data_IF_419174511282
#
_entry.id   IF_419174511282
#
_cell.length_a   1.000
_cell.length_b   1.000
_cell.length_c   1.000
_cell.angle_alpha   90.00
_cell.angle_beta   90.00
_cell.angle_gamma   90.00
#
_symmetry.space_group_name_H-M   'P 1'
#
loop_
_entity.id
_entity.type
_entity.pdbx_description
1 polymer ?
#
# COMPACT_ATOMS: atom_id res chain seq x y z
N UNK A 1 -22.73 10.65 3.44
CA UNK A 1 -21.44 11.31 4.03
C UNK A 1 -21.20 11.41 5.36
N UNK A 2 -20.17 10.75 5.55
CA UNK A 2 -20.15 10.27 7.14
C UNK A 2 -19.46 12.03 7.61
N UNK A 3 -19.87 12.29 8.63
CA UNK A 3 -19.61 13.62 9.47
C UNK A 3 -18.53 13.38 10.17
N UNK A 4 -17.26 13.38 9.60
CA UNK A 4 -15.99 13.09 9.70
C UNK A 4 -15.80 14.34 10.71
N UNK A 5 -15.72 15.29 11.67
CA UNK A 5 -15.18 16.30 12.76
C UNK A 5 -14.43 16.66 12.12
N UNK A 6 -14.18 17.88 11.64
CA UNK A 6 -12.94 18.26 11.20
C UNK A 6 -12.24 18.43 12.27
N UNK A 7 -10.92 18.05 12.74
CA UNK A 7 -9.96 17.94 14.24
C UNK A 7 -8.97 19.13 13.38
N UNK A 8 -8.97 20.12 14.52
CA UNK A 8 -7.84 21.48 14.21
C UNK A 8 -6.47 20.74 15.03
N UNK A 9 -4.86 21.40 14.42
CA UNK A 9 -3.81 21.20 14.67
C UNK A 9 -3.65 21.16 16.32
N UNK A 10 -4.63 22.35 16.55
CA UNK A 10 -4.52 22.67 18.20
C UNK A 10 -5.15 21.85 19.11
N UNK A 11 -6.52 20.91 18.77
CA UNK A 11 -7.24 19.59 19.24
C UNK A 11 -6.09 18.99 19.46
N UNK A 12 -5.08 18.40 18.71
CA UNK A 12 -4.04 17.28 18.37
C UNK A 12 -2.81 17.69 19.12
N UNK A 13 -2.47 18.77 19.60
CA UNK A 13 -1.58 19.25 20.68
C UNK A 13 -1.94 18.85 21.80
N UNK A 14 -0.33 17.68 22.24
CA UNK A 14 -0.18 17.23 23.68
C UNK A 14 -1.11 15.77 23.41
N UNK A 15 -2.04 15.34 22.35
CA UNK A 15 -2.38 14.11 22.46
C UNK A 15 -1.70 13.03 21.83
N UNK A 16 -1.84 11.65 22.73
CA UNK A 16 -1.11 10.62 22.37
C UNK A 16 -1.56 9.83 21.30
N UNK A 17 -1.14 8.64 21.15
CA UNK A 17 -1.33 7.80 19.73
C UNK A 17 -2.55 7.13 20.19
N UNK A 18 -2.84 6.95 21.51
CA UNK A 18 -4.50 6.33 21.74
C UNK A 18 -5.74 7.49 21.73
N UNK A 19 -5.13 8.46 21.83
CA UNK A 19 -6.37 9.63 21.57
C UNK A 19 -6.41 9.67 20.50
N UNK A 20 -5.06 9.82 19.39
CA UNK A 20 -5.85 10.32 18.17
C UNK A 20 -6.45 9.04 17.02
N UNK A 21 -6.59 7.64 17.75
CA UNK A 21 -6.51 6.50 17.39
C UNK A 21 -8.39 7.03 17.72
N UNK A 22 -8.19 7.22 18.83
CA UNK A 22 -9.96 7.16 19.29
C UNK A 22 -10.89 8.15 18.56
N UNK A 23 -10.05 8.73 18.07
CA UNK A 23 -11.27 10.17 16.95
C UNK A 23 -11.50 9.78 16.00
N UNK A 24 -10.88 8.27 15.54
CA UNK A 24 -11.08 7.54 14.04
C UNK A 24 -11.77 6.73 14.16
N UNK A 25 -12.71 6.22 15.61
CA UNK A 25 -12.57 4.99 15.85
C UNK A 25 -14.04 4.46 15.50
N UNK A 26 -14.98 5.21 15.36
CA UNK A 26 -16.33 4.82 13.78
C UNK A 26 -15.79 4.33 12.80
N UNK A 27 -14.77 5.42 12.29
CA UNK A 27 -14.60 4.71 10.83
C UNK A 27 -14.03 3.82 10.60
N UNK A 28 -13.13 3.48 11.62
CA UNK A 28 -12.37 1.39 11.58
C UNK A 28 -13.63 0.75 11.80
N UNK A 29 -14.63 0.80 12.71
CA UNK A 29 -15.73 0.04 12.85
C UNK A 29 -16.60 -0.02 11.40
N UNK A 30 -17.09 1.06 11.35
CA UNK A 30 -17.21 1.11 9.70
C UNK A 30 -17.14 0.07 8.58
N UNK A 31 -15.93 0.39 8.46
CA UNK A 31 -15.25 -0.28 7.60
C UNK A 31 -14.29 -1.82 7.84
N UNK A 32 -15.02 -2.37 9.00
CA UNK A 32 -14.76 -3.70 9.57
C UNK A 32 -13.58 -4.21 10.48
N UNK A 33 -12.80 -2.88 10.56
CA UNK A 33 -11.81 -3.46 11.52
C UNK A 33 -12.06 -3.03 13.20
N UNK A 34 -11.07 -3.97 13.33
CA UNK A 34 -11.31 -4.03 15.33
C UNK A 34 -9.88 -2.81 15.63
N UNK A 35 -10.49 -1.38 15.94
CA UNK A 35 -10.26 -0.25 16.34
C UNK A 35 -8.60 -0.63 17.49
N UNK A 36 -9.25 -1.52 18.38
CA UNK A 36 -7.88 -1.94 19.58
C UNK A 36 -6.93 -2.59 18.43
N UNK A 37 -7.14 -3.95 17.89
CA UNK A 37 -6.16 -4.27 17.50
C UNK A 37 -5.01 -3.24 16.44
N UNK A 38 -6.03 -2.22 16.17
CA UNK A 38 -5.03 -1.18 14.83
C UNK A 38 -4.35 -0.70 15.08
N UNK A 39 -4.82 0.03 16.67
CA UNK A 39 -4.33 0.88 17.96
C UNK A 39 -2.94 -0.13 18.27
N UNK A 40 -2.43 -1.07 18.27
CA UNK A 40 -1.48 -1.52 18.97
C UNK A 40 -0.46 -2.23 17.92
N UNK A 41 -0.94 -2.07 16.54
CA UNK A 41 -0.12 -2.47 15.26
C UNK A 41 0.53 -0.87 14.96
N UNK A 42 -0.13 0.37 15.12
CA UNK A 42 0.20 1.47 15.11
C UNK A 42 1.12 1.89 16.61
N UNK A 43 1.23 1.60 17.53
CA UNK A 43 1.91 1.75 18.32
C UNK A 43 2.73 0.84 18.56
N UNK A 44 3.02 -0.56 18.12
CA UNK A 44 4.34 -0.85 18.02
C UNK A 44 5.03 -0.67 16.95
N UNK A 45 4.57 -0.01 15.52
CA UNK A 45 5.52 0.63 14.75
C UNK A 45 6.24 1.70 14.87
N UNK A 46 5.19 2.64 15.40
CA UNK A 46 5.92 3.80 15.87
C UNK A 46 7.03 3.68 16.54
N UNK A 47 6.61 3.21 17.95
CA UNK A 47 7.83 2.74 18.70
C UNK A 47 9.16 1.73 18.20
N UNK A 48 8.63 1.38 16.89
CA UNK A 48 9.99 0.36 16.81
C UNK A 48 11.01 1.18 15.56
N UNK A 49 10.05 2.37 15.16
CA UNK A 49 10.58 2.99 14.48
C UNK A 49 10.77 4.83 15.09
N UNK A 50 12.47 5.40 15.50
CA UNK A 50 12.60 6.30 16.25
C UNK A 50 12.09 7.70 14.89
N UNK A 51 12.10 7.20 13.68
CA UNK A 51 11.90 8.49 12.18
C UNK A 51 10.12 9.03 13.06
N UNK A 52 9.46 7.69 12.77
CA UNK A 52 8.22 7.70 12.90
C UNK A 52 7.93 8.33 14.21
N UNK A 53 8.33 8.34 15.25
CA UNK A 53 8.13 8.83 16.63
C UNK A 53 8.23 9.91 16.34
N UNK A 54 9.48 10.28 16.12
CA UNK A 54 9.83 11.65 15.67
C UNK A 54 8.49 12.86 15.11
N UNK A 55 8.49 12.02 13.91
CA UNK A 55 7.30 12.78 13.21
C UNK A 55 5.69 12.86 13.79
N UNK A 56 5.30 12.12 14.70
CA UNK A 56 4.58 11.80 15.18
C UNK A 56 4.02 13.05 16.25
N UNK A 57 5.26 13.30 17.38
CA UNK A 57 5.51 14.48 18.03
C UNK A 57 5.37 15.57 17.37
N UNK A 58 6.31 15.50 16.41
CA UNK A 58 6.17 17.10 15.73
C UNK A 58 5.31 17.60 14.97
N UNK A 59 4.64 16.69 14.01
CA UNK A 59 3.53 16.91 13.58
C UNK A 59 2.19 15.57 13.60
N UNK A 60 2.00 15.77 14.72
CA UNK A 60 0.79 14.97 15.27
C UNK A 60 -0.25 15.31 14.37
N UNK A 61 -0.88 15.93 13.62
CA UNK A 61 -1.94 16.26 12.36
C UNK A 61 -1.22 15.09 11.41
N UNK A 62 -0.01 14.95 11.07
CA UNK A 62 -0.01 14.19 10.32
C UNK A 62 -0.63 12.78 10.28
N UNK A 63 0.23 12.55 11.97
CA UNK A 63 -0.79 11.11 12.35
C UNK A 63 -1.99 10.64 12.26
N UNK A 64 -2.70 12.04 12.62
CA UNK A 64 -4.03 11.61 12.72
C UNK A 64 -4.63 11.56 11.12
N UNK A 65 -4.14 12.14 10.33
CA UNK A 65 -4.72 12.12 8.78
C UNK A 65 -4.09 11.03 7.85
N UNK A 66 -3.01 10.49 8.24
CA UNK A 66 -2.37 9.23 8.11
C UNK A 66 -3.24 7.76 8.97
N UNK A 67 -3.57 8.18 9.84
CA UNK A 67 -4.64 7.14 10.52
C UNK A 67 -5.83 6.96 9.56
N UNK A 68 -6.30 8.49 9.95
CA UNK A 68 -8.15 8.11 9.18
C UNK A 68 -8.07 7.47 7.78
N UNK A 69 -6.67 8.10 6.95
CA UNK A 69 -6.71 7.40 5.32
C UNK A 69 -6.77 5.96 5.40
N UNK A 70 -5.96 5.50 6.36
CA UNK A 70 -6.12 3.94 6.83
C UNK A 70 -7.10 3.64 7.01
N UNK A 71 -8.15 3.81 8.21
CA UNK A 71 -9.56 3.58 8.14
C UNK A 71 -10.50 4.02 7.19
N UNK A 72 -10.36 5.21 6.33
CA UNK A 72 -11.50 5.51 5.56
C UNK A 72 -11.22 4.32 4.07
N UNK A 73 -10.00 4.07 4.21
CA UNK A 73 -9.38 2.77 2.94
C UNK A 73 -10.29 1.57 3.36
N UNK A 74 -10.49 1.10 4.22
CA UNK A 74 -10.70 0.06 5.47
C UNK A 74 -8.99 -1.15 5.24
N UNK A 75 -8.22 -0.11 5.15
CA UNK A 75 -6.74 -1.30 5.01
C UNK A 75 -6.25 -1.71 6.34
N UNK A 76 -6.04 -2.51 6.67
CA UNK A 76 -5.23 -2.95 8.52
C UNK A 76 -3.41 -2.38 8.25
N UNK A 77 -3.24 -2.11 9.20
CA UNK A 77 -1.67 -1.44 9.59
C UNK A 77 -1.60 -3.14 10.20
N UNK A 78 -1.74 -4.47 10.34
CA UNK A 78 -1.01 -5.77 10.66
C UNK A 78 -0.26 -5.90 9.37
N UNK A 79 0.98 -5.75 9.95
CA UNK A 79 2.63 -6.26 9.11
C UNK A 79 2.02 -7.67 8.42
N UNK A 80 0.95 -8.80 8.91
CA UNK A 80 1.16 -10.10 7.86
C UNK A 80 -0.02 -9.86 7.18
N UNK A 81 -0.97 -9.09 7.37
CA UNK A 81 -2.02 -8.78 6.17
C UNK A 81 -0.97 -8.04 4.98
N UNK A 82 -0.36 -6.99 5.19
CA UNK A 82 0.66 -6.28 4.20
C UNK A 82 -0.14 -5.92 3.55
N UNK A 83 -1.14 -4.79 4.24
CA UNK A 83 -2.05 -3.96 3.39
C UNK A 83 -1.73 -2.59 3.11
N UNK A 84 -1.21 -2.08 4.67
CA UNK A 84 -0.32 -0.66 4.38
C UNK A 84 0.20 -0.56 5.31
N UNK A 85 1.28 0.84 5.87
CA UNK A 85 2.05 1.09 6.33
C UNK A 85 2.24 2.82 6.26
N UNK A 86 3.01 2.82 7.36
CA UNK A 86 3.25 4.57 7.91
C UNK A 86 4.93 4.35 7.48
N UNK A 87 5.23 5.51 7.00
CA UNK A 87 6.33 5.90 6.78
C UNK A 87 6.71 7.27 6.85
N UNK A 88 7.45 7.29 7.59
CA UNK A 88 8.35 8.68 8.08
C UNK A 88 9.14 9.60 6.71
N UNK A 89 8.34 10.69 6.12
CA UNK A 89 8.85 11.52 5.19
C UNK A 89 9.11 12.72 5.80
N UNK A 90 9.71 14.22 5.48
CA UNK A 90 10.15 15.40 5.05
C UNK A 90 9.18 15.81 4.29
N UNK A 91 8.51 16.60 4.79
CA UNK A 91 7.70 17.60 3.81
C UNK A 91 8.26 18.95 3.61
N UNK A 92 8.08 19.75 2.66
CA UNK A 92 8.57 21.30 2.94
C UNK A 92 6.51 21.93 3.10
N UNK A 93 7.07 22.49 4.30
CA UNK A 93 5.59 22.72 5.01
C UNK A 93 6.19 24.66 5.24
N UNK A 94 5.87 25.96 4.35
CA UNK A 94 6.12 27.25 4.67
C UNK A 94 7.81 27.07 4.46
N UNK A 95 8.09 26.37 3.19
CA UNK A 95 9.74 26.11 3.10
C UNK A 95 10.13 26.11 4.23
N UNK A 96 10.38 24.92 5.05
CA UNK A 96 10.74 24.31 6.31
C UNK A 96 10.74 22.62 6.39
N UNK A 97 11.79 21.76 6.30
CA UNK A 97 11.69 20.36 6.60
C UNK A 97 10.86 20.39 7.59
N UNK A 98 9.60 19.58 7.68
CA UNK A 98 9.11 19.33 8.67
C UNK A 98 8.93 17.73 8.59
N UNK A 99 9.42 17.06 9.46
CA UNK A 99 8.87 15.58 9.74
C UNK A 99 7.27 14.81 9.89
N UNK A 100 6.94 14.09 8.70
CA UNK A 100 5.29 13.61 8.71
C UNK A 100 5.05 12.85 8.48
N UNK A 101 4.13 12.00 9.31
CA UNK A 101 3.89 10.79 8.97
C UNK A 101 3.24 10.06 7.30
N UNK A 102 2.91 9.27 6.98
CA UNK A 102 2.69 9.33 5.36
C UNK A 102 2.05 7.86 5.44
N UNK A 103 0.49 7.07 5.66
CA UNK A 103 0.28 6.34 5.36
C UNK A 103 0.15 5.63 3.94
N UNK A 104 1.02 5.00 3.50
CA UNK A 104 1.07 4.33 2.06
C UNK A 104 0.56 2.61 2.12
N UNK A 105 -0.58 2.41 1.18
CA UNK A 105 -1.12 1.20 0.81
C UNK A 105 0.23 0.24 0.02
N UNK A 106 0.42 -0.57 0.51
CA UNK A 106 0.79 -1.86 0.12
C UNK A 106 0.62 -2.26 -0.99
N UNK A 107 1.07 -3.58 -1.80
CA UNK A 107 0.18 -3.90 -3.01
C UNK A 107 -0.88 -4.62 -2.46
N UNK A 108 -0.78 -5.71 -1.66
CA UNK A 108 -1.91 -5.72 -1.26
C UNK A 108 -2.88 -5.57 -0.84
N UNK A 109 -3.06 -4.29 -0.30
CA UNK A 109 -3.72 -3.08 0.08
C UNK A 109 -4.51 -2.62 -0.90
N UNK A 110 -3.76 -2.44 -2.19
CA UNK A 110 -3.99 -1.41 -3.83
C UNK A 110 -5.06 -2.76 -4.15
N UNK A 111 -4.66 -3.98 -4.35
CA UNK A 111 -5.53 -4.64 -4.71
C UNK A 111 -6.85 -4.70 -4.14
N UNK A 112 -6.87 -4.86 -2.70
CA UNK A 112 -8.01 -5.23 -2.21
C UNK A 112 -8.88 -4.05 -2.34
N UNK A 113 -8.12 -2.64 -2.33
CA UNK A 113 -9.36 -1.39 -3.06
C UNK A 113 -9.55 -1.51 -4.17
N UNK A 114 -9.11 -1.83 -5.12
CA UNK A 114 -9.71 -1.93 -6.22
C UNK A 114 -10.59 -2.81 -6.72
N UNK A 115 -10.54 -4.00 -5.73
CA UNK A 115 -11.68 -5.09 -6.17
C UNK A 115 -12.76 -4.72 -4.85
N UNK A 116 -13.09 -3.90 -3.49
CA UNK A 116 -13.55 -3.69 -3.11
C UNK A 116 -14.96 -2.14 -3.10
N UNK A 117 -13.70 -1.17 -4.04
CA UNK A 117 -14.64 -0.64 -5.25
C UNK A 117 -15.28 -1.01 -6.41
N UNK A 118 -15.33 -2.07 -6.91
CA UNK A 118 -16.02 -2.73 -7.78
C UNK A 118 -15.60 -2.10 -9.48
N UNK A 119 -13.86 -2.34 -9.45
CA UNK A 119 -13.74 -1.39 -10.05
C UNK A 119 -12.80 -2.36 -11.25
N UNK A 120 -12.03 -3.30 -10.31
CA UNK A 120 -11.55 -4.60 -11.53
C UNK A 120 -12.31 -6.08 -10.55
N UNK A 121 -12.39 -6.30 -11.00
CA UNK A 121 -12.95 -8.35 -10.54
C UNK A 121 -12.04 -8.86 -10.13
N UNK A 122 -10.95 -9.27 -10.73
CA UNK A 122 -9.14 -9.48 -10.47
C UNK A 122 -7.81 -9.29 -11.12
N UNK A 123 -6.61 -9.40 -10.11
CA UNK A 123 -6.00 -9.09 -10.65
C UNK A 123 -4.72 -10.45 -10.33
N UNK A 124 -4.80 -11.08 -11.47
CA UNK A 124 -3.55 -11.91 -11.25
C UNK A 124 -2.15 -11.31 -11.75
N UNK A 125 -1.01 -11.54 -10.76
CA UNK A 125 0.33 -11.35 -10.99
C UNK A 125 1.13 -12.40 -11.50
N UNK A 126 2.07 -12.58 -12.03
CA UNK A 126 3.05 -13.87 -11.51
C UNK A 126 4.54 -13.28 -12.53
N UNK A 127 5.79 -13.96 -11.93
CA UNK A 127 6.93 -14.06 -12.76
C UNK A 127 7.18 -14.91 -13.86
N UNK A 128 8.32 -14.06 -14.47
CA UNK A 128 8.69 -15.16 -15.37
C UNK A 128 10.06 -15.29 -15.22
N UNK A 129 10.15 -16.82 -15.43
CA UNK A 129 11.85 -17.44 -14.71
C UNK A 129 12.55 -17.70 -16.14
N UNK A 130 13.57 -17.42 -16.16
CA UNK A 130 14.58 -18.00 -17.38
C UNK A 130 14.20 -19.55 -17.66
N UNK A 131 13.98 -19.59 -18.80
CA UNK A 131 13.67 -21.39 -19.00
C UNK A 131 12.67 -22.13 -19.60
N UNK A 132 11.44 -20.58 -18.53
CA UNK A 132 9.85 -20.95 -18.90
C UNK A 132 9.41 -20.55 -19.85
N UNK A 133 8.27 -21.03 -20.49
CA UNK A 133 7.93 -21.33 -21.51
C UNK A 133 7.15 -19.86 -21.71
N UNK A 134 7.63 -18.16 -21.63
CA UNK A 134 6.42 -16.64 -22.00
C UNK A 134 5.77 -16.82 -22.99
N UNK A 135 4.99 -16.47 -23.85
CA UNK A 135 4.59 -15.80 -24.92
C UNK A 135 3.48 -14.67 -25.01
N UNK A 136 3.91 -13.56 -25.12
CA UNK A 136 3.10 -12.29 -25.43
C UNK A 136 2.57 -11.94 -26.97
N UNK A 137 1.58 -11.85 -27.24
CA UNK A 137 0.93 -11.73 -28.46
C UNK A 137 -0.37 -10.83 -28.33
N UNK A 138 0.01 -9.97 -29.50
CA UNK A 138 -1.15 -9.22 -30.06
C UNK A 138 -1.77 -9.43 -31.28
N UNK A 139 -3.02 -9.62 -31.41
CA UNK A 139 -3.32 -10.38 -32.61
C UNK A 139 -4.42 -9.78 -32.97
N UNK A 140 -4.84 -9.00 -34.18
CA UNK A 140 -5.95 -8.04 -34.40
C UNK A 140 -6.52 -7.54 -32.89
N UNK A 141 -5.75 -6.56 -32.56
CA UNK A 141 -5.87 -5.55 -31.11
C UNK A 141 -6.00 -6.95 -29.92
N UNK A 142 -6.13 -7.96 -30.17
CA UNK A 142 -6.85 -8.97 -29.12
C UNK A 142 -5.28 -9.59 -28.37
N UNK A 143 -4.81 -8.59 -26.77
CA UNK A 143 -3.72 -9.42 -26.22
C UNK A 143 -3.62 -10.34 -25.47
N UNK A 144 -2.83 -11.70 -25.70
CA UNK A 144 -3.07 -12.89 -25.49
C UNK A 144 -1.83 -12.94 -24.34
N UNK A 145 -1.57 -13.62 -23.23
CA UNK A 145 -0.40 -14.17 -22.78
C UNK A 145 -0.56 -15.82 -22.79
N UNK A 146 0.49 -16.21 -22.87
CA UNK A 146 0.68 -18.22 -22.35
C UNK A 146 1.93 -17.98 -21.43
N UNK A 147 1.51 -18.17 -20.25
CA UNK A 147 2.92 -18.86 -19.70
C UNK A 147 2.48 -20.19 -19.39
N UNK A 148 3.47 -20.63 -19.10
CA UNK A 148 3.65 -21.96 -18.45
C UNK A 148 5.07 -22.15 -17.36
N UNK A 149 4.86 -22.21 -16.45
CA UNK A 149 5.62 -21.82 -14.94
C UNK A 149 6.37 -23.32 -14.46
N UNK A 150 7.31 -23.68 -14.81
CA UNK A 150 7.85 -24.59 -13.93
C UNK A 150 8.00 -24.09 -12.25
N UNK A 151 7.29 -24.82 -11.35
CA UNK A 151 7.45 -24.58 -10.50
C UNK A 151 8.13 -25.18 -9.07
N UNK A 152 9.33 -26.14 -10.24
CA UNK A 152 10.07 -26.69 -9.19
C UNK A 152 11.59 -26.01 -9.45
N UNK A 153 11.32 -25.16 -10.18
CA UNK A 153 12.73 -23.86 -10.90
C UNK A 153 12.34 -22.73 -10.25
N UNK A 154 11.81 -22.43 -9.11
CA UNK A 154 11.19 -20.90 -9.17
C UNK A 154 12.21 -20.65 -8.19
N UNK A 155 13.09 -20.87 -7.46
CA UNK A 155 14.34 -20.72 -5.93
C UNK A 155 14.97 -19.44 -6.33
N UNK A 156 15.30 -19.34 -7.20
CA UNK A 156 16.70 -19.10 -7.84
C UNK A 156 15.87 -17.09 -8.28
N UNK A 157 15.71 -16.18 -7.02
CA UNK A 157 15.23 -14.98 -7.80
C UNK A 157 16.85 -14.12 -9.04
N UNK A 158 17.85 -14.79 -8.86
CA UNK A 158 18.59 -14.60 -10.20
C UNK A 158 18.34 -14.90 -11.66
N UNK A 159 17.26 -15.90 -11.76
CA UNK A 159 17.01 -16.29 -12.78
C UNK A 159 15.66 -15.73 -13.92
N UNK A 160 14.58 -15.01 -12.24
CA UNK A 160 13.46 -13.48 -13.00
C UNK A 160 14.15 -12.81 -14.01
N UNK A 161 13.58 -13.04 -15.52
CA UNK A 161 14.11 -12.40 -16.69
C UNK A 161 12.54 -11.54 -16.65
N UNK A 162 11.58 -11.53 -15.90
CA UNK A 162 10.58 -10.92 -15.97
C UNK A 162 9.11 -10.98 -15.14
N UNK A 163 8.02 -10.18 -15.58
CA UNK A 163 6.72 -10.67 -14.92
C UNK A 163 5.91 -9.81 -15.64
N UNK A 164 4.50 -10.12 -15.07
CA UNK A 164 3.45 -9.38 -15.78
C UNK A 164 2.02 -9.26 -14.49
N UNK A 165 1.05 -8.88 -15.16
CA UNK A 165 -0.33 -8.34 -14.73
C UNK A 165 -1.21 -8.54 -15.79
N UNK A 166 -2.29 -9.22 -15.06
CA UNK A 166 -3.56 -9.30 -16.04
C UNK A 166 -4.64 -8.35 -14.86
N UNK A 167 -5.04 -7.59 -15.11
CA UNK A 167 -6.35 -7.02 -14.37
C UNK A 167 -7.44 -7.21 -15.04
N UNK A 168 -8.41 -7.98 -14.75
CA UNK A 168 -9.83 -8.14 -15.32
C UNK A 168 -10.86 -7.07 -15.11
N UNK A 169 -10.88 -6.31 -15.64
CA UNK A 169 -12.16 -5.28 -15.26
C UNK A 169 -13.73 -5.64 -14.85
N UNK A 170 -14.34 -5.46 -14.21
CA UNK A 170 -15.74 -5.08 -14.16
C UNK A 170 -16.37 -5.43 -15.22
N UNK A 171 -16.22 -4.92 -16.04
CA UNK A 171 -16.40 -5.17 -17.55
C UNK A 171 -16.16 -6.18 -18.35
N UNK A 172 -15.50 -6.85 -18.06
CA UNK A 172 -15.08 -8.22 -18.27
C UNK A 172 -13.74 -8.18 -18.94
N UNK A 173 -13.22 -7.22 -19.56
CA UNK A 173 -12.07 -6.92 -20.44
C UNK A 173 -10.83 -6.79 -19.28
N UNK A 174 -9.96 -8.20 -19.83
CA UNK A 174 -8.46 -7.95 -19.64
C UNK A 174 -7.58 -6.98 -20.23
N UNK A 175 -7.07 -6.02 -18.51
CA UNK A 175 -6.02 -5.31 -19.07
C UNK A 175 -4.21 -5.97 -19.18
N UNK A 176 -3.37 -6.21 -19.32
CA UNK A 176 -1.60 -6.61 -19.57
C UNK A 176 -1.01 -5.56 -19.36
N UNK A 177 -0.31 -5.94 -18.38
CA UNK A 177 1.00 -5.46 -17.82
C UNK A 177 2.02 -6.34 -18.17
N UNK A 178 3.53 -6.17 -19.19
CA UNK A 178 4.42 -7.01 -18.83
C UNK A 178 5.59 -6.44 -18.76
N UNK A 179 6.60 -6.69 -18.03
CA UNK A 179 7.67 -5.63 -17.51
C UNK A 179 8.97 -6.91 -17.73
N UNK A 180 10.07 -6.27 -18.15
CA UNK A 180 11.40 -7.13 -18.28
C UNK A 180 11.66 -6.72 -16.99
N UNK A 181 13.35 -7.39 -16.40
CA UNK A 181 13.94 -7.51 -15.38
C UNK A 181 14.53 -6.03 -15.42
N UNK A 182 15.23 -5.50 -16.34
CA UNK A 182 15.14 -3.32 -16.34
C UNK A 182 14.28 -3.26 -15.52
N UNK A 183 13.21 -3.06 -16.06
CA UNK A 183 12.19 -2.29 -15.07
C UNK A 183 12.35 -2.28 -13.73
N UNK A 184 12.48 -3.83 -13.36
CA UNK A 184 12.21 -3.72 -11.95
C UNK A 184 13.64 -3.39 -11.31
N UNK A 185 14.97 -3.50 -11.92
CA UNK A 185 15.83 -3.20 -11.46
C UNK A 185 15.96 -1.89 -11.26
N UNK A 186 15.29 -0.68 -12.44
CA UNK A 186 14.81 0.43 -11.88
C UNK A 186 14.33 1.12 -11.29
N UNK A 187 13.13 0.53 -10.94
CA UNK A 187 12.36 0.80 -9.53
C UNK A 187 12.73 0.43 -7.88
N UNK A 188 14.00 -0.89 -8.41
CA UNK A 188 14.29 -0.83 -7.15
C UNK A 188 15.30 0.22 -7.05
N UNK A 189 16.65 0.58 -7.60
CA UNK A 189 17.47 1.35 -7.67
C UNK A 189 16.80 2.74 -7.44
N UNK A 190 15.76 3.23 -7.57
CA UNK A 190 14.65 4.41 -7.10
C UNK A 190 14.42 4.11 -5.66
N UNK A 191 13.79 3.16 -5.34
CA UNK A 191 13.37 3.77 -3.63
C UNK A 191 14.74 2.99 -2.79
N UNK A 192 15.96 3.05 -3.00
CA UNK A 192 16.81 2.72 -2.71
C UNK A 192 17.95 4.38 -2.43
N UNK A 193 17.42 4.86 -3.57
CA UNK A 193 17.67 6.48 -3.32
C UNK A 193 16.92 7.30 -2.58
N UNK A 194 15.62 7.08 -1.86
CA UNK A 194 14.68 8.29 -1.18
C UNK A 194 14.98 7.36 0.52
#
# INVERSE_FOLDING_TARGET
MSNIKKVTSTELAGKDVNDIVSLVDTVYKKNGLHTELELQFIQLKINADPALTRAAKVNPESLYLSILQAAESGLSLNPQWQEGYFVPYNMKIDGKDVPTVIFSPMYRGKKKLLISKEIVKNITTELVYDGEFFDENIINGIHTITHKPDSFNRENPAKIVGGYAIITLNSGEPQYVVKGREYFERCKKQSENK
#
